data_IF_483918358131
#
_entry.id   IF_483918358131
#
_cell.length_a   1.000
_cell.length_b   1.000
_cell.length_c   1.000
_cell.angle_alpha   90.00
_cell.angle_beta   90.00
_cell.angle_gamma   90.00
#
_symmetry.space_group_name_H-M   'P 1'
#
loop_
_entity.id
_entity.type
_entity.pdbx_description
1 polymer ?
#
# COMPACT_ATOMS: atom_id res chain seq x y z
N UNK A 1 -23.60 -1.05 3.15
CA UNK A 1 -23.78 0.04 4.37
C UNK A 1 -22.72 -0.25 5.20
N UNK A 2 -23.25 1.08 6.10
CA UNK A 2 -22.32 1.27 7.41
C UNK A 2 -23.71 0.95 8.83
N UNK A 3 -22.86 -0.04 9.43
CA UNK A 3 -23.86 -0.25 10.54
C UNK A 3 -22.68 0.14 12.37
N UNK A 4 -23.81 1.19 12.42
CA UNK A 4 -22.58 1.43 13.86
C UNK A 4 -23.62 0.88 14.94
N UNK A 5 -22.98 0.10 15.38
CA UNK A 5 -23.49 -0.68 16.57
C UNK A 5 -22.66 -0.04 18.10
N UNK A 6 -24.16 0.64 19.21
CA UNK A 6 -23.73 1.13 20.39
C UNK A 6 -24.43 -0.15 21.59
N UNK A 7 -23.64 -0.07 22.31
CA UNK A 7 -24.16 -0.66 24.00
C UNK A 7 -24.62 -0.10 24.51
N UNK A 8 -24.00 1.12 24.95
CA UNK A 8 -24.06 2.16 26.27
C UNK A 8 -24.54 3.22 25.61
N UNK A 9 -25.06 4.47 26.59
CA UNK A 9 -25.79 5.73 26.39
C UNK A 9 -24.84 6.69 25.90
N UNK A 10 -23.16 6.31 26.55
CA UNK A 10 -22.38 7.32 26.05
C UNK A 10 -21.82 6.77 24.65
N UNK A 11 -21.64 5.50 23.78
CA UNK A 11 -21.79 5.16 23.02
C UNK A 11 -22.83 5.52 21.69
N UNK A 12 -23.91 5.33 22.24
CA UNK A 12 -25.32 5.72 21.37
C UNK A 12 -25.41 7.23 21.33
N UNK A 13 -24.75 8.17 22.03
CA UNK A 13 -24.48 9.23 21.38
C UNK A 13 -23.29 9.82 20.62
N UNK A 14 -22.14 9.13 20.52
CA UNK A 14 -21.27 9.20 19.79
C UNK A 14 -21.77 8.40 18.12
N UNK A 15 -22.43 7.61 18.42
CA UNK A 15 -23.08 6.42 17.22
C UNK A 15 -23.80 7.18 16.59
N UNK A 16 -24.78 8.63 17.30
CA UNK A 16 -26.00 9.64 16.67
C UNK A 16 -24.94 10.48 15.96
N UNK A 17 -23.38 10.90 16.46
CA UNK A 17 -23.25 11.74 15.78
C UNK A 17 -22.42 11.11 14.45
N UNK A 18 -21.41 10.05 14.73
CA UNK A 18 -21.51 9.50 13.44
C UNK A 18 -22.52 8.80 12.39
N UNK A 19 -23.44 8.93 12.63
CA UNK A 19 -24.61 8.42 11.47
C UNK A 19 -25.34 9.94 10.46
N UNK A 20 -24.97 10.73 11.51
CA UNK A 20 -25.20 12.31 10.81
C UNK A 20 -23.95 12.52 9.97
N UNK A 21 -23.00 12.52 9.95
CA UNK A 21 -21.68 12.61 9.47
C UNK A 21 -20.86 11.91 8.14
N UNK A 22 -21.72 10.17 8.65
CA UNK A 22 -21.11 9.05 7.96
C UNK A 22 -22.60 9.05 6.21
N UNK A 23 -21.99 8.97 5.52
CA UNK A 23 -22.79 8.27 4.53
C UNK A 23 -23.39 6.85 4.16
N UNK A 24 -24.47 6.88 3.78
CA UNK A 24 -25.07 5.61 4.33
C UNK A 24 -24.83 4.54 5.45
N UNK A 25 -24.92 5.26 6.66
CA UNK A 25 -24.69 4.63 7.97
C UNK A 25 -26.33 4.88 8.73
N UNK A 26 -26.49 4.08 9.60
CA UNK A 26 -27.69 3.73 9.96
C UNK A 26 -26.94 3.07 11.67
N UNK A 27 -27.74 4.12 12.64
CA UNK A 27 -27.39 3.44 14.03
C UNK A 27 -28.16 2.40 14.81
N UNK A 28 -27.64 1.11 15.36
CA UNK A 28 -28.30 -0.07 15.93
C UNK A 28 -27.66 0.06 17.74
N UNK A 29 -28.78 0.59 18.17
CA UNK A 29 -28.71 1.05 20.08
C UNK A 29 -28.93 -0.45 20.42
N UNK A 30 -28.17 -1.09 20.67
CA UNK A 30 -28.46 -2.58 21.86
C UNK A 30 -29.99 -3.21 20.95
N UNK A 31 -29.06 -3.48 19.80
CA UNK A 31 -30.38 -4.59 18.66
C UNK A 31 -30.41 -5.92 19.29
N UNK A 32 -31.38 -6.30 18.92
CA UNK A 32 -32.10 -7.90 19.77
C UNK A 32 -32.45 -8.20 18.42
N UNK A 33 -32.46 -9.95 17.97
CA UNK A 33 -31.30 -10.56 18.54
C UNK A 33 -30.26 -9.95 18.52
N UNK A 34 -29.33 -10.18 19.43
CA UNK A 34 -27.47 -8.79 19.20
C UNK A 34 -26.71 -10.00 18.45
N UNK A 35 -26.32 -11.30 18.33
CA UNK A 35 -25.74 -12.08 17.74
C UNK A 35 -26.02 -12.35 16.56
N UNK A 36 -27.28 -12.32 16.00
CA UNK A 36 -27.68 -12.41 14.68
C UNK A 36 -27.70 -11.68 13.63
N UNK A 37 -27.95 -10.49 14.45
CA UNK A 37 -28.47 -9.22 13.86
C UNK A 37 -26.90 -8.71 13.32
N UNK A 38 -25.63 -9.01 14.17
CA UNK A 38 -24.39 -8.56 13.58
C UNK A 38 -24.09 -9.47 12.71
N UNK A 39 -24.00 -10.49 12.84
CA UNK A 39 -23.37 -11.93 12.12
C UNK A 39 -24.52 -12.15 10.86
N UNK A 40 -25.61 -11.33 10.59
CA UNK A 40 -26.06 -11.23 9.68
C UNK A 40 -25.88 -9.95 8.57
N UNK A 41 -25.35 -8.68 9.38
CA UNK A 41 -24.72 -7.75 8.80
C UNK A 41 -23.30 -7.66 8.41
N UNK A 42 -23.17 -8.92 9.01
CA UNK A 42 -21.41 -8.56 8.77
C UNK A 42 -21.36 -9.76 7.34
N UNK A 43 -22.16 -10.99 7.11
CA UNK A 43 -22.36 -12.02 5.93
C UNK A 43 -23.17 -11.00 5.11
N UNK A 44 -23.84 -9.99 4.92
CA UNK A 44 -24.45 -9.34 3.79
C UNK A 44 -23.21 -8.30 3.48
N UNK A 45 -22.00 -7.95 4.20
CA UNK A 45 -21.04 -7.23 3.58
C UNK A 45 -21.51 -5.86 4.02
N UNK A 46 -21.66 -5.33 5.34
CA UNK A 46 -22.03 -4.07 5.98
C UNK A 46 -20.79 -4.00 6.62
N UNK A 47 -20.36 -2.74 6.48
CA UNK A 47 -18.85 -2.58 7.27
C UNK A 47 -19.95 -1.89 8.79
N UNK A 48 -18.96 -2.36 9.84
CA UNK A 48 -19.48 -2.71 11.28
C UNK A 48 -18.40 -1.56 11.77
N UNK A 49 -19.05 -0.43 12.83
CA UNK A 49 -18.19 0.49 13.16
C UNK A 49 -18.99 -0.28 15.03
N UNK A 50 -18.22 -0.72 15.39
CA UNK A 50 -18.60 -1.54 16.69
C UNK A 50 -18.23 -0.26 18.48
N UNK A 51 -19.21 0.20 18.86
CA UNK A 51 -18.75 1.57 19.83
C UNK A 51 -19.44 -0.04 21.35
N UNK A 52 -17.96 -0.48 21.44
CA UNK A 52 -18.36 -1.47 22.68
C UNK A 52 -16.73 -2.64 22.70
N UNK A 53 -16.35 -2.85 23.82
CA UNK A 53 -15.20 -3.78 23.80
C UNK A 53 -15.30 -4.34 22.89
N UNK A 54 -13.43 -5.04 22.21
CA UNK A 54 -13.32 -5.58 21.13
C UNK A 54 -13.74 -7.34 21.48
N UNK A 55 -13.73 -7.68 22.83
CA UNK A 55 -14.01 -8.81 23.43
C UNK A 55 -15.09 -9.45 23.03
N UNK A 56 -16.49 -8.37 23.11
CA UNK A 56 -17.90 -8.65 22.12
C UNK A 56 -18.08 -9.21 21.10
N UNK A 57 -17.00 -8.50 20.00
CA UNK A 57 -16.57 -8.36 18.76
C UNK A 57 -16.53 -9.81 18.46
N UNK A 58 -15.29 -10.37 18.92
CA UNK A 58 -14.86 -11.41 18.53
C UNK A 58 -15.51 -12.65 18.89
N UNK A 59 -15.86 -12.43 20.37
CA UNK A 59 -17.24 -13.51 20.41
C UNK A 59 -18.44 -13.62 19.76
N UNK A 60 -18.63 -12.73 19.21
CA UNK A 60 -20.26 -12.63 18.02
C UNK A 60 -19.97 -12.93 17.08
N UNK A 61 -18.46 -12.76 15.98
CA UNK A 61 -18.13 -12.76 14.98
C UNK A 61 -17.21 -13.60 14.67
N UNK A 62 -16.55 -14.61 15.99
CA UNK A 62 -15.29 -15.40 15.50
C UNK A 62 -16.23 -17.16 14.91
N UNK A 63 -17.96 -17.09 15.19
CA UNK A 63 -18.21 -18.39 14.27
C UNK A 63 -18.50 -18.54 12.86
N UNK A 64 -18.46 -16.87 11.98
CA UNK A 64 -18.85 -16.21 10.74
C UNK A 64 -18.19 -15.57 10.01
N UNK A 65 -16.28 -15.16 10.52
CA UNK A 65 -15.44 -14.85 10.44
C UNK A 65 -14.68 -16.43 9.14
N UNK A 66 -14.71 -15.84 7.84
CA UNK A 66 -13.81 -16.53 7.15
C UNK A 66 -12.18 -15.96 6.60
N UNK A 67 -12.35 -15.18 5.73
CA UNK A 67 -11.22 -14.60 5.46
C UNK A 67 -10.99 -13.16 4.73
N UNK A 68 -9.97 -12.41 5.38
CA UNK A 68 -9.81 -11.27 5.24
C UNK A 68 -10.18 -10.51 3.10
N UNK A 69 -10.37 -11.61 2.39
CA UNK A 69 -11.11 -10.84 0.87
C UNK A 69 -12.80 -11.51 0.95
N UNK A 70 -13.31 -12.16 1.74
CA UNK A 70 -14.89 -12.60 1.32
C UNK A 70 -15.40 -12.12 2.91
N UNK A 71 -14.43 -11.00 4.03
CA UNK A 71 -15.14 -10.65 5.38
C UNK A 71 -15.99 -9.37 5.44
N UNK A 72 -17.01 -8.47 5.59
CA UNK A 72 -16.21 -7.06 5.71
C UNK A 72 -15.38 -6.38 6.64
N UNK A 73 -15.69 -5.22 6.31
CA UNK A 73 -14.71 -4.14 7.74
C UNK A 73 -15.49 -4.39 8.87
N UNK A 74 -14.19 -3.95 9.65
CA UNK A 74 -15.02 -4.26 11.20
C UNK A 74 -14.08 -2.90 12.04
N UNK A 75 -14.41 -2.12 12.28
CA UNK A 75 -14.00 -1.20 13.02
C UNK A 75 -14.43 -1.07 14.36
N UNK A 76 -13.79 -1.25 15.82
CA UNK A 76 -13.56 -0.60 17.23
C UNK A 76 -13.68 0.39 17.84
N UNK A 77 -14.44 0.76 18.04
CA UNK A 77 -14.37 1.99 18.88
C UNK A 77 -14.65 2.04 20.30
N UNK A 78 -13.86 2.66 21.52
CA UNK A 78 -14.34 3.07 22.98
C UNK A 78 -15.45 4.21 23.11
N UNK A 79 -16.12 4.19 23.92
CA UNK A 79 -17.49 5.17 24.43
C UNK A 79 -17.27 6.34 24.20
N UNK A 80 -15.94 6.39 24.92
CA UNK A 80 -15.49 8.04 24.92
C UNK A 80 -14.86 8.54 23.21
N UNK A 81 -14.53 7.86 22.26
CA UNK A 81 -14.34 8.09 20.93
C UNK A 81 -12.85 8.45 20.74
N UNK A 82 -12.06 7.90 22.20
CA UNK A 82 -10.47 8.46 21.97
C UNK A 82 -9.63 7.43 21.59
N UNK A 83 -10.17 6.58 20.62
CA UNK A 83 -9.33 5.51 20.05
C UNK A 83 -10.36 4.99 19.05
N UNK A 84 -10.06 4.80 17.55
CA UNK A 84 -10.28 4.28 16.51
C UNK A 84 -9.64 2.86 15.95
N UNK A 85 -9.81 1.42 15.98
CA UNK A 85 -9.24 0.52 16.31
C UNK A 85 -9.75 -0.44 14.50
N UNK A 86 -9.50 -0.44 13.43
CA UNK A 86 -9.90 -1.19 12.87
C UNK A 86 -9.17 -2.98 12.90
N UNK A 87 -10.15 -3.82 13.50
CA UNK A 87 -10.17 -5.25 13.56
C UNK A 87 -10.36 -5.99 12.85
N UNK A 88 -11.42 -6.23 11.67
CA UNK A 88 -11.09 -7.31 10.60
C UNK A 88 -10.93 -6.50 9.24
N UNK A 89 -10.55 -7.07 8.25
CA UNK A 89 -9.87 -6.64 6.97
C UNK A 89 -10.25 -5.38 6.44
N UNK A 90 -9.11 -4.91 7.43
CA UNK A 90 -8.34 -3.46 7.40
C UNK A 90 -7.98 -2.91 6.02
N UNK A 91 -7.44 -3.56 5.06
CA UNK A 91 -6.74 -3.50 3.58
C UNK A 91 -7.87 -3.52 2.67
N UNK A 92 -8.35 -4.89 2.17
CA UNK A 92 -9.05 -5.01 1.25
C UNK A 92 -10.63 -4.90 1.39
N UNK A 93 -11.12 -5.07 2.46
CA UNK A 93 -12.27 -5.24 3.40
C UNK A 93 -12.61 -3.17 3.59
N UNK A 94 -11.51 -2.58 3.84
CA UNK A 94 -11.82 -1.33 3.95
C UNK A 94 -12.22 -0.42 5.21
N UNK A 95 -11.77 -1.54 6.58
CA UNK A 95 -12.14 -1.01 7.68
C UNK A 95 -10.26 -0.26 8.29
N UNK A 96 -9.19 -0.39 7.40
CA UNK A 96 -8.28 1.14 7.45
C UNK A 96 -8.71 2.42 7.24
N UNK A 97 -9.26 2.14 6.34
CA UNK A 97 -9.84 3.74 5.45
C UNK A 97 -11.00 4.57 6.37
N UNK A 98 -12.05 3.27 6.64
CA UNK A 98 -13.22 3.77 7.67
C UNK A 98 -12.93 4.00 8.86
N UNK A 99 -11.91 3.52 9.46
CA UNK A 99 -11.18 4.13 11.01
C UNK A 99 -10.36 5.64 10.62
N UNK A 100 -9.69 6.05 9.42
CA UNK A 100 -9.00 7.51 9.32
C UNK A 100 -10.44 8.26 9.12
N UNK A 101 -11.41 7.93 8.08
CA UNK A 101 -12.57 8.75 8.41
C UNK A 101 -13.35 9.07 9.30
N UNK A 102 -13.12 8.00 10.44
CA UNK A 102 -13.90 8.12 11.51
C UNK A 102 -13.31 9.13 12.43
N UNK A 103 -11.96 8.88 13.01
CA UNK A 103 -10.94 9.33 13.08
C UNK A 103 -10.94 11.08 12.90
N UNK A 104 -10.93 11.17 11.63
CA UNK A 104 -10.94 12.73 11.57
C UNK A 104 -12.22 13.20 11.71
N UNK A 105 -13.15 12.89 11.55
CA UNK A 105 -14.45 13.26 11.63
C UNK A 105 -14.67 13.53 13.46
N UNK A 106 -14.27 12.97 14.32
CA UNK A 106 -14.37 13.08 15.51
C UNK A 106 -12.98 13.43 16.61
N UNK A 107 -11.74 13.52 15.65
CA UNK A 107 -10.64 13.98 16.18
C UNK A 107 -9.90 12.66 17.21
N UNK A 108 -10.41 11.77 16.79
CA UNK A 108 -9.88 10.45 17.43
C UNK A 108 -8.35 9.73 17.28
N UNK A 109 -7.84 9.33 18.35
CA UNK A 109 -6.91 8.44 17.72
C UNK A 109 -6.56 7.09 16.94
N UNK A 110 -6.19 7.09 15.83
CA UNK A 110 -6.22 5.52 15.18
C UNK A 110 -5.33 4.73 15.41
N UNK A 111 -5.71 3.50 15.91
CA UNK A 111 -4.50 2.34 16.71
C UNK A 111 -4.40 1.53 15.26
N UNK A 112 -3.51 1.85 14.58
CA UNK A 112 -3.66 0.79 13.21
C UNK A 112 -2.49 -0.37 13.83
N UNK A 113 -2.61 -1.14 14.03
CA UNK A 113 -1.85 -2.28 14.50
C UNK A 113 -1.35 -3.77 12.70
N UNK A 114 -1.99 -3.21 11.76
CA UNK A 114 -1.70 -3.30 10.41
C UNK A 114 -0.55 -3.30 10.18
N UNK A 115 0.52 -3.45 9.35
CA UNK A 115 1.55 -2.90 9.15
C UNK A 115 1.44 -1.90 7.84
N UNK A 116 1.97 -1.07 8.11
CA UNK A 116 1.96 0.53 7.96
C UNK A 116 2.00 0.49 5.96
N UNK A 117 1.86 -0.57 5.34
CA UNK A 117 2.28 0.08 4.01
C UNK A 117 1.03 0.14 2.78
N UNK A 118 0.16 -1.18 3.32
CA UNK A 118 -0.77 -1.34 2.05
C UNK A 118 -1.84 -0.36 1.00
N UNK A 119 -1.80 1.11 1.89
CA UNK A 119 -3.06 1.63 0.98
C UNK A 119 -2.56 2.47 -0.11
N UNK A 120 -1.51 2.50 -0.14
CA UNK A 120 -1.59 3.10 -2.10
C UNK A 120 0.49 2.80 -2.26
N UNK A 121 1.15 1.67 -1.89
CA UNK A 121 2.42 1.80 -3.10
C UNK A 121 2.56 2.80 -4.03
N UNK A 122 3.87 3.01 -3.99
CA UNK A 122 4.51 3.97 -4.98
C UNK A 122 5.40 2.94 -5.44
N UNK A 123 5.61 2.85 -6.90
CA UNK A 123 5.72 1.05 -7.30
C UNK A 123 6.66 1.76 -8.53
N UNK A 124 8.04 2.27 -8.53
CA UNK A 124 9.40 2.40 -8.84
C UNK A 124 9.81 1.03 -10.00
N UNK A 125 10.34 1.14 -10.89
CA UNK A 125 10.97 -0.03 -11.95
C UNK A 125 12.61 0.88 -11.98
N UNK A 126 13.52 0.31 -11.75
CA UNK A 126 15.41 0.20 -12.12
C UNK A 126 15.55 -0.15 -13.17
N UNK A 127 15.68 0.02 -14.46
CA UNK A 127 16.80 -0.55 -15.33
C UNK A 127 17.54 -0.14 -15.71
N UNK A 128 18.55 -1.13 -16.51
CA UNK A 128 20.23 -1.03 -17.09
C UNK A 128 20.26 -1.73 -18.31
N UNK A 129 20.97 -1.54 -19.36
CA UNK A 129 20.83 -2.08 -20.48
C UNK A 129 22.48 -1.95 -21.05
N UNK A 130 22.74 -2.42 -21.35
CA UNK A 130 23.67 -1.76 -22.77
C UNK A 130 23.96 -1.03 -23.84
N UNK A 131 24.71 -0.07 -24.29
CA UNK A 131 24.31 0.94 -25.18
C UNK A 131 23.38 0.09 -26.36
N UNK A 132 22.71 1.18 -27.12
CA UNK A 132 21.93 0.63 -28.16
C UNK A 132 21.63 -1.01 -27.87
N UNK A 133 21.08 -0.72 -26.49
CA UNK A 133 19.77 -1.94 -26.05
C UNK A 133 18.61 -2.14 -26.85
N UNK A 134 17.96 -2.66 -27.57
CA UNK A 134 16.77 -2.93 -28.70
C UNK A 134 15.64 -2.26 -27.50
N UNK A 135 14.84 -1.32 -27.67
CA UNK A 135 13.46 -0.95 -27.27
C UNK A 135 12.67 -2.57 -26.72
N UNK A 136 12.49 -3.24 -27.88
CA UNK A 136 11.33 -4.63 -27.87
C UNK A 136 12.19 -5.46 -26.21
N UNK A 137 13.59 -5.36 -26.67
CA UNK A 137 13.90 -6.56 -25.67
C UNK A 137 13.75 -5.91 -24.21
N UNK A 138 14.01 -4.88 -24.20
CA UNK A 138 13.59 -4.11 -22.77
C UNK A 138 11.84 -3.92 -22.33
N UNK A 139 10.86 -3.89 -23.28
CA UNK A 139 9.79 -3.86 -23.33
C UNK A 139 9.42 -4.92 -22.45
N UNK A 140 9.86 -6.38 -23.06
CA UNK A 140 9.67 -7.72 -22.58
C UNK A 140 10.41 -7.78 -21.56
N UNK A 141 11.24 -7.39 -21.22
CA UNK A 141 11.83 -7.89 -19.80
C UNK A 141 10.87 -6.95 -19.03
N UNK A 142 10.89 -5.75 -19.20
CA UNK A 142 9.90 -4.80 -18.12
C UNK A 142 8.25 -6.05 -17.68
N UNK A 143 7.62 -6.13 -18.95
CA UNK A 143 6.17 -7.00 -18.99
C UNK A 143 6.93 -8.08 -18.22
N UNK A 144 7.23 -9.21 -18.41
CA UNK A 144 7.89 -10.26 -17.46
C UNK A 144 7.63 -9.95 -15.90
N UNK A 145 8.95 -8.82 -15.63
CA UNK A 145 8.77 -8.45 -14.22
C UNK A 145 7.98 -8.27 -13.78
N UNK A 146 6.78 -7.56 -14.15
CA UNK A 146 5.66 -6.77 -13.65
C UNK A 146 5.12 -8.06 -13.78
N UNK A 147 4.73 -8.51 -15.02
CA UNK A 147 3.82 -10.23 -14.37
C UNK A 147 3.77 -11.15 -13.08
N UNK A 148 5.89 -11.18 -12.90
CA UNK A 148 6.01 -11.65 -11.73
C UNK A 148 5.55 -10.98 -10.37
N UNK A 149 5.59 -9.24 -10.46
CA UNK A 149 5.27 -8.78 -9.15
C UNK A 149 4.14 -8.68 -8.93
N UNK A 150 2.80 -9.36 -9.90
CA UNK A 150 1.48 -9.31 -10.26
C UNK A 150 0.87 -8.05 -10.41
N UNK A 151 1.70 -7.18 -10.95
CA UNK A 151 1.34 -5.70 -11.46
C UNK A 151 1.38 -4.75 -13.40
N UNK A 152 0.59 -4.33 -13.08
CA UNK A 152 0.82 -3.73 -14.67
C UNK A 152 1.26 -2.46 -14.78
N UNK A 153 1.47 -2.46 -16.18
CA UNK A 153 2.51 -0.65 -16.19
C UNK A 153 1.70 0.39 -15.51
N UNK A 154 0.19 0.29 -15.52
CA UNK A 154 -0.70 1.97 -15.04
C UNK A 154 0.10 1.76 -13.85
N UNK A 155 0.48 0.47 -12.78
CA UNK A 155 0.89 1.15 -11.40
C UNK A 155 1.94 1.05 -11.06
N UNK A 156 3.10 1.12 -11.94
CA UNK A 156 4.24 2.17 -12.02
C UNK A 156 4.11 3.45 -12.17
N UNK A 157 5.06 4.12 -11.54
CA UNK A 157 5.16 5.57 -11.08
C UNK A 157 6.33 5.96 -11.86
N UNK A 158 7.88 5.18 -12.04
CA UNK A 158 8.83 5.90 -13.06
C UNK A 158 9.48 4.60 -13.21
N UNK A 159 10.68 4.57 -14.17
CA UNK A 159 11.30 3.85 -14.48
C UNK A 159 12.66 4.97 -14.73
N UNK A 160 13.98 4.30 -13.46
CA UNK A 160 14.76 4.97 -13.29
C UNK A 160 15.83 4.72 -13.35
N UNK A 161 17.37 4.89 -13.70
CA UNK A 161 18.41 4.78 -13.67
C UNK A 161 19.80 5.21 -13.26
N UNK A 162 20.94 4.94 -13.66
CA UNK A 162 22.32 5.80 -13.58
C UNK A 162 22.32 6.68 -14.08
N UNK A 163 22.84 8.23 -13.86
CA UNK A 163 23.50 9.24 -14.49
C UNK A 163 23.91 9.00 -15.65
N UNK A 164 24.51 8.06 -15.64
CA UNK A 164 25.63 7.58 -17.13
C UNK A 164 24.89 7.10 -18.11
N UNK A 165 23.96 7.10 -17.76
CA UNK A 165 22.53 6.74 -18.88
C UNK A 165 21.48 7.77 -18.90
N UNK A 166 21.70 8.67 -18.49
CA UNK A 166 20.96 10.03 -18.90
C UNK A 166 20.62 10.71 -20.35
N UNK A 167 21.68 9.78 -21.34
CA UNK A 167 21.32 10.24 -22.65
C UNK A 167 21.26 9.07 -23.62
N UNK A 168 20.81 7.78 -22.83
CA UNK A 168 20.50 6.05 -23.39
C UNK A 168 18.94 6.45 -24.18
N UNK A 169 18.95 6.64 -25.55
CA UNK A 169 17.98 6.92 -26.23
C UNK A 169 16.77 5.38 -26.23
N UNK A 170 17.31 4.41 -26.26
CA UNK A 170 16.32 3.40 -25.86
C UNK A 170 15.45 3.60 -24.07
N UNK A 171 16.07 3.61 -22.80
CA UNK A 171 15.36 3.93 -21.89
C UNK A 171 14.51 5.15 -21.63
N UNK A 172 14.86 6.23 -22.54
CA UNK A 172 14.46 7.22 -22.58
C UNK A 172 13.02 7.21 -23.65
N UNK A 173 12.98 6.44 -24.54
CA UNK A 173 12.47 5.66 -25.82
C UNK A 173 11.00 5.57 -25.00
N UNK A 174 11.99 4.14 -24.23
CA UNK A 174 10.92 3.26 -23.67
C UNK A 174 9.80 3.75 -22.87
N UNK A 175 10.68 4.83 -21.81
CA UNK A 175 9.53 5.73 -20.33
C UNK A 175 8.55 6.18 -21.32
N UNK A 176 8.95 7.05 -22.42
CA UNK A 176 8.61 7.71 -23.23
C UNK A 176 6.79 7.60 -23.92
N UNK A 177 7.01 6.02 -24.46
CA UNK A 177 6.28 5.02 -24.92
C UNK A 177 5.13 4.74 -23.50
N UNK A 178 5.62 4.34 -22.69
CA UNK A 178 4.40 4.28 -21.64
C UNK A 178 4.35 5.16 -20.78
N UNK A 179 4.41 6.44 -21.37
CA UNK A 179 4.16 7.86 -20.21
C UNK A 179 4.45 7.74 -19.19
N UNK A 180 5.58 7.28 -18.52
CA UNK A 180 6.48 7.30 -17.29
C UNK A 180 7.45 8.30 -17.01
N UNK A 181 8.01 8.84 -16.36
CA UNK A 181 8.51 9.71 -15.75
C UNK A 181 10.10 8.54 -16.41
N UNK A 182 11.27 8.45 -16.79
CA UNK A 182 12.70 8.56 -16.81
C UNK A 182 13.38 9.48 -15.77
N UNK A 183 13.89 9.01 -14.73
CA UNK A 183 14.80 9.63 -13.86
C UNK A 183 16.05 8.83 -14.00
N UNK A 184 16.93 9.82 -13.47
CA UNK A 184 18.44 9.04 -13.11
C UNK A 184 19.15 9.90 -11.98
N UNK A 185 20.02 9.04 -11.07
CA UNK A 185 20.46 9.08 -10.16
C UNK A 185 22.29 8.91 -10.04
N UNK A 186 22.69 9.97 -9.46
CA UNK A 186 24.17 9.72 -9.10
C UNK A 186 24.95 8.52 -8.26
N UNK A 187 25.79 8.30 -8.69
CA UNK A 187 26.16 6.58 -7.48
C UNK A 187 26.29 6.75 -6.18
N UNK A 188 26.37 8.39 -5.58
CA UNK A 188 26.55 8.62 -4.62
C UNK A 188 24.61 8.58 -3.66
N UNK A 189 23.90 9.04 -4.63
CA UNK A 189 22.50 8.49 -4.24
C UNK A 189 22.10 7.26 -4.49
N UNK A 190 22.51 6.61 -5.57
CA UNK A 190 22.46 5.05 -5.80
C UNK A 190 22.90 4.09 -4.42
N UNK A 191 24.27 4.77 -3.78
CA UNK A 191 25.11 4.07 -3.20
C UNK A 191 24.35 3.94 -1.50
N UNK A 192 23.53 4.77 -1.32
CA UNK A 192 22.57 4.69 0.31
C UNK A 192 22.04 3.30 0.20
N UNK A 193 21.64 3.00 -1.02
CA UNK A 193 20.53 1.73 -0.76
C UNK A 193 21.18 0.16 -0.80
N UNK A 194 22.97 0.75 -0.49
CA UNK A 194 23.99 -0.67 -0.91
C UNK A 194 23.25 -1.95 0.10
N UNK A 195 22.51 -1.46 1.53
CA UNK A 195 22.43 -2.21 2.19
C UNK A 195 20.62 -3.11 2.20
N UNK A 196 20.45 -2.71 1.29
CA UNK A 196 19.04 -3.30 0.32
C UNK A 196 18.93 -4.18 -0.67
N UNK A 197 20.22 -4.13 -1.08
CA UNK A 197 20.44 -5.06 -2.28
C UNK A 197 20.81 -6.50 -2.14
N UNK A 198 19.99 -7.26 -3.26
CA UNK A 198 19.71 -8.72 -3.19
C UNK A 198 21.09 -9.28 -3.64
N UNK A 199 21.60 -8.53 -4.29
CA UNK A 199 22.99 -9.62 -4.94
C UNK A 199 24.14 -8.35 -5.27
N UNK A 200 25.40 -8.29 -4.76
CA UNK A 200 26.38 -7.50 -5.58
C UNK A 200 27.54 -7.64 -6.31
N UNK A 201 27.81 -6.91 -7.46
CA UNK A 201 28.56 -7.38 -8.65
C UNK A 201 29.32 -6.38 -8.60
N UNK A 202 30.73 -7.37 -8.40
CA UNK A 202 32.18 -5.98 -8.42
C UNK A 202 32.26 -5.18 -9.51
N UNK A 203 32.36 -6.17 -10.54
CA UNK A 203 32.57 -5.87 -12.21
C UNK A 203 31.68 -4.66 -12.01
N UNK A 204 30.15 -4.51 -11.76
CA UNK A 204 29.40 -3.48 -11.78
C UNK A 204 30.05 -2.06 -11.02
N UNK A 205 30.38 -2.50 -9.32
CA UNK A 205 30.96 -1.70 -8.88
C UNK A 205 32.43 -0.92 -9.50
N UNK A 206 33.01 -1.68 -9.99
CA UNK A 206 34.26 -1.25 -11.31
C UNK A 206 33.61 -0.03 -12.01
N UNK A 207 32.83 -0.67 -13.12
CA UNK A 207 32.66 -0.11 -13.83
C UNK A 207 31.90 1.59 -13.57
N UNK A 208 31.09 1.34 -12.94
CA UNK A 208 30.20 2.62 -12.40
C UNK A 208 30.00 3.01 -10.67
N UNK A 209 30.79 2.18 -10.07
CA UNK A 209 30.67 2.74 -8.59
C UNK A 209 29.33 2.07 -7.77
N UNK A 210 28.74 1.76 -8.14
CA UNK A 210 27.45 0.59 -6.99
C UNK A 210 27.40 -0.71 -7.57
N UNK A 211 27.01 -1.19 -6.63
CA UNK A 211 26.94 -2.76 -6.74
C UNK A 211 25.76 -3.19 -7.48
N UNK A 212 24.40 -2.77 -7.90
CA UNK A 212 23.55 -2.76 -8.86
C UNK A 212 22.51 -1.81 -9.20
N UNK A 213 23.07 -1.07 -10.34
CA UNK A 213 22.51 0.06 -11.16
C UNK A 213 20.69 -0.41 -10.74
N UNK A 214 20.22 -1.05 -11.10
CA UNK A 214 18.53 -1.45 -11.47
C UNK A 214 18.18 -2.00 -10.15
N UNK A 215 18.45 -2.58 -8.89
CA UNK A 215 18.03 -2.51 -8.11
C UNK A 215 17.76 -0.98 -6.85
N UNK A 216 19.34 -0.55 -7.07
CA UNK A 216 19.73 0.90 -6.44
C UNK A 216 18.21 1.63 -6.82
N UNK A 217 18.51 1.78 -8.21
CA UNK A 217 17.01 3.09 -8.93
C UNK A 217 16.25 2.91 -8.64
N UNK A 218 15.96 1.72 -8.62
CA UNK A 218 14.22 1.39 -8.41
C UNK A 218 14.08 1.94 -6.41
N UNK A 219 15.14 1.64 -5.70
CA UNK A 219 14.48 1.18 -3.98
C UNK A 219 14.98 3.10 -4.12
N UNK A 220 16.12 4.11 -4.86
CA UNK A 220 16.04 5.25 -4.22
C UNK A 220 14.81 6.16 -4.79
N UNK A 221 14.23 5.49 -6.20
CA UNK A 221 13.45 6.46 -6.83
C UNK A 221 12.09 6.14 -5.69
N UNK A 222 11.77 5.23 -5.34
CA UNK A 222 10.78 4.94 -4.32
C UNK A 222 10.89 5.56 -3.09
N UNK A 223 12.06 5.53 -2.12
CA UNK A 223 11.99 6.20 -1.05
C UNK A 223 11.72 7.50 -1.35
N UNK A 224 12.74 8.39 -2.48
CA UNK A 224 12.78 9.75 -2.86
C UNK A 224 10.57 9.78 -2.92
N UNK A 225 10.28 9.36 -3.99
CA UNK A 225 8.82 9.80 -4.02
C UNK A 225 7.95 9.94 -2.78
N UNK A 226 8.06 8.84 -1.84
CA UNK A 226 7.27 9.09 -0.24
C UNK A 226 7.79 9.80 0.76
N UNK A 227 9.16 9.74 0.81
CA UNK A 227 9.61 10.03 2.21
C UNK A 227 10.12 9.03 3.03
N UNK A 228 9.82 7.75 2.56
CA UNK A 228 9.87 6.12 3.81
C UNK A 228 10.63 5.23 3.25
N UNK A 229 11.06 4.67 4.02
CA UNK A 229 12.18 3.82 3.68
C UNK A 229 11.66 2.59 2.15
N UNK A 230 12.50 1.91 1.33
CA UNK A 230 12.02 1.02 0.00
C UNK A 230 12.28 -0.04 0.69
N UNK A 231 11.69 -0.99 -0.19
CA UNK A 231 12.16 -2.61 -0.44
C UNK A 231 12.17 -3.39 -1.69
N UNK A 232 12.54 -4.20 -2.30
CA UNK A 232 12.30 -4.57 -3.06
C UNK A 232 11.26 -5.23 -3.27
N UNK A 233 10.30 -4.98 -4.05
CA UNK A 233 8.97 -6.29 -4.74
C UNK A 233 10.03 -6.98 -5.49
N UNK A 234 10.72 -7.36 -6.73
CA UNK A 234 11.45 -8.12 -7.22
C UNK A 234 12.51 -7.86 -7.43
N UNK A 235 13.33 -8.54 -6.99
CA UNK A 235 15.16 -8.45 -7.28
C UNK A 235 15.24 -8.01 -8.73
N UNK A 236 16.58 -8.13 -9.07
CA UNK A 236 17.02 -7.84 -10.11
C UNK A 236 16.72 -9.24 -11.38
N UNK A 237 16.38 -9.32 -12.36
CA UNK A 237 15.88 -9.80 -13.19
C UNK A 237 16.90 -9.48 -14.81
N UNK A 238 17.24 -10.39 -15.29
CA UNK A 238 18.23 -10.08 -16.56
C UNK A 238 17.61 -10.63 -17.96
N UNK A 239 17.73 -9.58 -19.24
CA UNK A 239 17.60 -10.17 -20.32
C UNK A 239 19.25 -10.58 -20.66
N UNK A 240 19.66 -10.68 -22.21
CA UNK A 240 20.62 -10.69 -22.53
C UNK A 240 21.56 -9.23 -22.99
N UNK A 241 20.64 -8.23 -23.14
CA UNK A 241 21.57 -7.14 -22.68
C UNK A 241 20.68 -6.16 -21.95
N UNK A 242 19.96 -6.08 -21.18
CA UNK A 242 19.32 -5.57 -20.21
C UNK A 242 19.23 -6.17 -19.15
N UNK A 243 18.59 -5.34 -17.71
CA UNK A 243 18.15 -5.35 -16.31
C UNK A 243 17.32 -4.84 -15.88
N UNK A 244 16.50 -5.47 -15.27
CA UNK A 244 15.19 -4.78 -14.43
C UNK A 244 14.96 -5.11 -13.27
N UNK A 245 14.53 -4.19 -12.25
CA UNK A 245 14.04 -4.52 -10.68
C UNK A 245 12.83 -3.46 -10.16
N UNK A 246 12.28 -3.78 -9.11
CA UNK A 246 10.91 -3.39 -9.19
C UNK A 246 10.95 -3.10 -8.05
N UNK A 247 10.86 -1.92 -6.69
CA UNK A 247 10.90 -1.83 -5.63
C UNK A 247 9.76 -1.09 -5.15
N UNK A 248 9.19 -0.57 -3.91
CA UNK A 248 8.21 0.11 -3.49
C UNK A 248 8.50 0.87 -2.21
N UNK A 249 7.50 1.87 -2.18
CA UNK A 249 7.28 2.28 -0.87
C UNK A 249 6.18 3.02 -0.30
N UNK A 250 5.91 3.22 0.67
CA UNK A 250 4.82 3.77 1.30
C UNK A 250 4.51 5.16 1.46
N UNK A 251 3.99 6.16 0.86
CA UNK A 251 3.94 7.47 1.79
C UNK A 251 3.21 7.52 2.64
N UNK A 252 3.68 8.83 3.56
CA UNK A 252 2.91 8.70 5.03
C UNK A 252 1.34 9.42 4.33
N UNK A 253 0.56 8.73 5.29
CA UNK A 253 -0.21 9.09 5.30
C UNK A 253 -1.31 11.08 5.69
N UNK A 254 0.15 12.01 5.75
CA UNK A 254 -0.04 12.80 5.57
C UNK A 254 0.02 13.64 4.77
N UNK A 255 0.42 13.56 3.27
CA UNK A 255 0.69 14.12 2.04
C UNK A 255 -0.72 14.11 1.40
N UNK A 256 -1.31 14.76 2.18
CA UNK A 256 -2.94 15.30 0.38
C UNK A 256 -2.78 16.68 1.43
N UNK A 257 -2.44 17.62 0.78
CA UNK A 257 -2.77 18.84 0.88
C UNK A 257 -4.12 18.84 -0.45
#
# INVERSE_FOLDING_TARGET
>A
MKRIVALTQAGRRLGQTLESELADAELWYKPVPFGEKIQQAFADRDSLIMICATGIVFRTLAPVIKNKHEDAAVVVMDEAGEFVIPLLSGHQGGANQLAHEIAELIGAQVVLTTANPYLRPVFTVGMGCERDCDQAEMMTLLETCLQQAGLSIDQIDSINSIDLKQDEQGLIALAGSLQKAFQVFDKEQLGEEESLLSTRSDYVFQTVGVYAVAESAALHAARLATGNPAELVLNKHKSQRATCAIARSYPSLSNKA
#
